data_IF_734263153264
#
_entry.id   IF_734263153264
#
_cell.length_a   1.000
_cell.length_b   1.000
_cell.length_c   1.000
_cell.angle_alpha   90.00
_cell.angle_beta   90.00
_cell.angle_gamma   90.00
#
_symmetry.space_group_name_H-M   'P 1'
#
loop_
_entity.id
_entity.type
_entity.pdbx_description
1 polymer ?
#
# COMPACT_ATOMS: atom_id res chain seq x y z
N UNK A 1 -6.10 -27.80 39.23
CA UNK A 1 -6.22 -26.36 38.29
C UNK A 1 -7.37 -26.46 37.26
N UNK A 2 -8.38 -25.51 37.51
CA UNK A 2 -9.78 -25.40 36.82
C UNK A 2 -9.45 -25.32 35.36
N UNK A 3 -10.54 -26.96 34.94
CA UNK A 3 -10.54 -26.52 33.57
C UNK A 3 -11.19 -25.80 32.63
N UNK A 4 -12.12 -25.31 33.86
CA UNK A 4 -13.35 -23.94 32.58
C UNK A 4 -12.90 -22.65 32.90
N UNK A 5 -13.08 -22.17 31.11
CA UNK A 5 -12.60 -21.36 30.88
C UNK A 5 -13.78 -20.11 31.17
N UNK A 6 -13.03 -18.94 31.93
CA UNK A 6 -13.63 -17.89 31.94
C UNK A 6 -13.15 -17.00 31.48
N UNK A 7 -13.76 -16.05 30.36
CA UNK A 7 -12.71 -14.81 29.17
C UNK A 7 -13.17 -13.76 30.62
N UNK A 8 -12.03 -12.90 30.25
CA UNK A 8 -12.17 -11.77 30.51
C UNK A 8 -13.07 -10.52 29.92
N UNK A 9 -13.82 -9.68 30.50
CA UNK A 9 -15.02 -8.87 29.89
C UNK A 9 -14.11 -7.75 29.08
N UNK A 10 -13.20 -7.95 28.57
CA UNK A 10 -12.43 -6.98 27.74
C UNK A 10 -11.52 -7.91 26.68
N UNK A 11 -10.64 -7.03 25.76
CA UNK A 11 -9.94 -7.51 24.48
C UNK A 11 -9.12 -8.66 25.12
N UNK A 12 -8.52 -8.67 26.58
CA UNK A 12 -8.11 -9.50 27.78
C UNK A 12 -8.40 -11.12 27.12
N UNK A 13 -9.99 -11.22 26.97
CA UNK A 13 -9.93 -12.40 26.18
C UNK A 13 -9.44 -13.11 25.38
N UNK A 14 -8.93 -12.34 24.59
CA UNK A 14 -8.01 -13.13 23.34
C UNK A 14 -6.52 -12.96 23.66
N UNK A 15 -6.35 -12.86 25.00
CA UNK A 15 -4.36 -12.71 25.03
C UNK A 15 -4.55 -14.57 25.11
N UNK A 16 -3.85 -14.94 24.30
CA UNK A 16 -3.18 -16.16 24.51
C UNK A 16 -1.60 -16.70 24.88
N UNK A 17 -0.98 -14.94 25.16
CA UNK A 17 -0.01 -15.33 26.23
C UNK A 17 0.57 -14.06 26.07
N UNK A 18 2.06 -14.12 26.79
CA UNK A 18 2.49 -12.70 27.30
C UNK A 18 3.23 -12.16 25.92
N UNK A 19 2.90 -10.68 25.97
CA UNK A 19 2.80 -9.71 24.52
C UNK A 19 4.51 -9.40 24.69
N UNK A 20 4.76 -9.71 23.41
CA UNK A 20 6.36 -9.35 22.78
C UNK A 20 6.00 -8.28 22.61
N UNK A 21 6.86 -8.14 24.06
CA UNK A 21 7.39 -6.20 24.27
C UNK A 21 8.49 -5.78 24.03
N UNK A 22 9.29 -6.10 23.02
CA UNK A 22 10.40 -6.00 22.82
C UNK A 22 9.97 -4.91 21.03
N UNK A 23 9.07 -6.09 20.54
CA UNK A 23 8.45 -5.81 19.35
C UNK A 23 6.98 -4.33 19.61
N UNK A 24 6.69 -4.50 20.56
CA UNK A 24 5.69 -3.79 21.04
C UNK A 24 5.97 -2.39 21.41
N UNK A 25 7.90 -2.10 21.71
CA UNK A 25 8.03 -0.84 22.54
C UNK A 25 8.12 -0.07 21.63
N UNK A 26 8.33 -0.33 20.20
CA UNK A 26 8.96 0.74 19.03
C UNK A 26 7.28 1.26 18.70
N UNK A 27 6.11 0.73 18.69
CA UNK A 27 4.64 0.96 18.33
C UNK A 27 4.72 2.95 19.29
N UNK A 28 5.30 2.65 20.99
CA UNK A 28 5.00 3.98 20.98
C UNK A 28 5.54 5.51 20.63
N UNK A 29 7.05 5.08 20.49
CA UNK A 29 7.28 6.17 19.20
C UNK A 29 6.65 6.75 18.35
N UNK A 30 5.73 5.75 17.36
CA UNK A 30 5.47 5.44 16.37
C UNK A 30 3.93 6.50 16.56
N UNK A 31 3.27 5.54 17.77
CA UNK A 31 1.43 6.39 18.37
C UNK A 31 2.26 7.47 18.68
N UNK A 32 3.17 7.99 19.07
CA UNK A 32 3.16 9.37 19.42
C UNK A 32 3.25 10.44 17.97
N UNK A 33 3.95 10.18 17.32
CA UNK A 33 3.71 10.72 15.90
C UNK A 33 2.68 11.20 15.19
N UNK A 34 2.08 9.86 15.50
CA UNK A 34 0.79 9.91 14.84
C UNK A 34 -0.84 10.58 15.49
N UNK A 35 -0.67 10.64 16.56
CA UNK A 35 -1.17 11.50 17.94
C UNK A 35 -0.74 13.12 17.48
N UNK A 36 0.21 13.30 17.39
CA UNK A 36 0.73 14.53 17.14
C UNK A 36 0.32 14.86 15.69
N UNK A 37 0.31 14.22 14.70
CA UNK A 37 -0.23 14.70 13.78
C UNK A 37 -1.83 14.62 13.10
N UNK A 38 -2.82 14.08 14.19
CA UNK A 38 -3.66 14.12 14.03
C UNK A 38 -4.38 12.89 13.02
N UNK A 39 -5.56 12.40 13.33
CA UNK A 39 -5.56 10.87 12.50
C UNK A 39 -6.90 11.79 10.96
N UNK A 40 -7.45 13.43 11.67
CA UNK A 40 -8.01 13.96 10.52
C UNK A 40 -7.25 14.37 9.09
N UNK A 41 -5.98 15.02 10.01
CA UNK A 41 -5.28 15.10 9.04
C UNK A 41 -4.89 14.61 8.31
N UNK A 42 -3.93 13.59 8.79
CA UNK A 42 -3.57 12.18 8.17
C UNK A 42 -4.63 11.09 7.28
N UNK A 43 -5.78 11.48 7.50
CA UNK A 43 -7.14 10.82 6.35
C UNK A 43 -7.07 12.08 5.63
N UNK A 44 -7.15 13.38 5.94
CA UNK A 44 -7.27 13.97 4.72
C UNK A 44 -5.98 14.12 3.08
N UNK A 45 -4.98 13.90 4.13
CA UNK A 45 -3.63 13.69 3.51
C UNK A 45 -3.51 12.80 2.45
N UNK A 46 -3.87 11.39 2.83
CA UNK A 46 -4.30 10.47 2.59
C UNK A 46 -5.41 10.50 1.23
N UNK A 47 -6.55 10.92 1.21
CA UNK A 47 -7.19 11.12 -0.07
C UNK A 47 -6.84 11.92 -0.80
N UNK A 48 -6.42 12.94 -0.45
CA UNK A 48 -5.00 13.90 -1.38
C UNK A 48 -4.63 13.57 -2.56
N UNK A 49 -3.47 12.33 -1.84
CA UNK A 49 -1.89 11.58 -2.18
C UNK A 49 -3.39 10.33 -3.16
N UNK A 50 -3.95 10.23 -3.15
CA UNK A 50 -4.87 9.04 -3.54
C UNK A 50 -5.97 9.28 -4.91
N UNK A 51 -6.51 10.41 -4.80
CA UNK A 51 -7.27 11.34 -5.45
C UNK A 51 -5.75 12.00 -6.37
N UNK A 52 -5.37 12.66 -6.37
CA UNK A 52 -3.54 12.80 -7.36
C UNK A 52 -3.22 11.62 -7.72
N UNK A 53 -3.18 10.40 -7.06
CA UNK A 53 -2.22 9.27 -8.15
C UNK A 53 -3.68 8.86 -9.15
N UNK A 54 -4.85 8.37 -8.59
CA UNK A 54 -6.02 8.74 -9.78
C UNK A 54 -6.04 9.09 -10.76
N UNK A 55 -6.13 10.64 -10.66
CA UNK A 55 -6.34 11.64 -11.49
C UNK A 55 -4.83 11.22 -12.66
N UNK A 56 -3.35 10.84 -12.20
CA UNK A 56 -2.17 11.07 -12.89
C UNK A 56 -2.62 9.56 -13.54
N UNK A 57 -3.08 8.62 -12.95
CA UNK A 57 -2.76 7.11 -14.02
C UNK A 57 -4.37 7.39 -15.26
N UNK A 58 -5.42 7.94 -14.71
CA UNK A 58 -6.35 8.28 -15.92
C UNK A 58 -6.11 9.07 -16.86
N UNK A 59 -5.02 10.37 -16.55
CA UNK A 59 -5.08 10.98 -17.68
C UNK A 59 -3.63 10.63 -18.13
N UNK A 60 -2.80 9.73 -17.67
CA UNK A 60 -1.23 9.41 -18.40
C UNK A 60 -0.90 8.20 -18.64
N UNK A 61 -1.58 7.21 -18.32
CA UNK A 61 -1.77 5.69 -18.18
C UNK A 61 -2.81 5.30 -19.02
N UNK A 62 -3.39 4.90 -19.76
CA UNK A 62 -4.18 4.42 -20.60
C UNK A 62 -4.64 2.82 -20.78
N UNK A 63 -3.37 1.66 -20.38
CA UNK A 63 -3.20 0.64 -20.21
C UNK A 63 -3.22 0.19 -18.97
N UNK A 64 -3.09 1.43 -18.23
CA UNK A 64 -3.65 1.17 -16.92
C UNK A 64 -4.72 1.04 -15.98
N UNK A 65 -5.77 0.30 -15.41
CA UNK A 65 -7.03 0.41 -15.32
C UNK A 65 -7.01 0.58 -13.39
N UNK A 66 -7.87 1.45 -12.93
CA UNK A 66 -7.54 1.69 -11.57
C UNK A 66 -9.19 1.01 -10.66
N UNK A 67 -8.36 -0.39 -9.63
CA UNK A 67 -9.56 -1.03 -9.39
C UNK A 67 -9.76 -0.39 -8.08
N UNK A 68 -9.63 0.37 -7.60
CA UNK A 68 -9.37 0.69 -6.06
C UNK A 68 -11.12 1.42 -6.39
N UNK A 69 -12.03 1.76 -5.37
CA UNK A 69 -13.29 2.52 -5.25
C UNK A 69 -12.73 4.25 -5.56
N UNK A 70 -13.64 4.71 -6.67
CA UNK A 70 -13.07 6.46 -6.32
C UNK A 70 -14.05 7.21 -5.68
N UNK A 71 -14.73 6.71 -4.84
CA UNK A 71 -15.63 7.53 -3.29
C UNK A 71 -15.05 7.37 -2.32
N UNK A 72 -14.73 8.65 -2.26
CA UNK A 72 -13.87 8.90 -1.15
C UNK A 72 -14.15 8.09 0.27
N UNK A 73 -14.85 7.81 0.74
CA UNK A 73 -15.56 6.71 1.52
C UNK A 73 -15.26 5.93 1.50
N UNK A 74 -15.27 4.72 0.27
CA UNK A 74 -15.54 3.40 0.46
C UNK A 74 -13.60 3.72 0.14
N UNK A 75 -12.55 4.20 -0.13
CA UNK A 75 -11.21 3.72 -0.27
C UNK A 75 -10.54 4.42 0.79
N UNK A 76 -9.34 3.39 1.24
CA UNK A 76 -8.12 2.99 2.13
C UNK A 76 -7.08 4.17 1.26
N UNK A 77 -5.94 3.95 1.75
CA UNK A 77 -4.88 4.87 1.69
C UNK A 77 -3.75 4.27 0.38
N UNK A 78 -4.28 3.31 0.00
CA UNK A 78 -3.55 2.79 -1.38
C UNK A 78 -4.94 2.55 -2.57
N UNK A 79 -4.07 2.65 -3.34
CA UNK A 79 -4.67 2.62 -5.10
C UNK A 79 -4.03 1.09 -5.66
N UNK A 80 -5.29 0.28 -6.32
CA UNK A 80 -4.75 -0.82 -7.04
C UNK A 80 -4.77 -0.23 -8.39
N UNK A 81 -3.50 -0.40 -8.80
CA UNK A 81 -3.19 -0.40 -10.84
C UNK A 81 -3.53 -1.69 -11.39
N UNK A 82 -4.64 -1.71 -12.35
CA UNK A 82 -5.03 -3.38 -13.04
C UNK A 82 -3.95 -2.93 -13.91
N UNK A 83 -3.01 -3.90 -14.58
CA UNK A 83 -2.55 -4.03 -15.94
C UNK A 83 -1.98 -5.87 -16.29
N UNK A 84 -2.25 -6.06 -17.05
CA UNK A 84 -1.66 -7.72 -17.40
C UNK A 84 -0.28 -7.92 -17.12
N UNK A 85 0.59 -7.03 -17.06
CA UNK A 85 1.92 -7.49 -16.68
C UNK A 85 2.74 -6.73 -15.47
N UNK A 86 1.57 -6.81 -14.72
CA UNK A 86 1.79 -6.50 -13.22
C UNK A 86 2.93 -6.92 -12.14
N UNK A 87 3.15 -8.18 -12.59
CA UNK A 87 4.00 -8.72 -11.78
C UNK A 87 5.66 -7.98 -11.88
N UNK A 88 5.66 -8.87 -13.82
CA UNK A 88 7.05 -7.64 -14.23
C UNK A 88 6.86 -6.33 -14.34
N UNK A 89 5.74 -5.27 -13.73
CA UNK A 89 6.19 -3.98 -13.81
C UNK A 89 6.19 -3.79 -12.74
N UNK A 90 6.12 -4.45 -11.68
CA UNK A 90 6.13 -4.26 -9.82
C UNK A 90 8.02 -4.75 -9.71
N UNK A 91 8.29 -5.47 -10.60
CA UNK A 91 9.76 -6.15 -10.22
C UNK A 91 10.45 -5.06 -11.56
N UNK A 92 10.03 -4.39 -12.18
CA UNK A 92 10.60 -3.12 -12.73
C UNK A 92 10.76 -1.68 -12.14
N UNK A 93 10.02 -1.64 -11.11
CA UNK A 93 9.90 -0.43 -10.83
C UNK A 93 10.58 -0.43 -9.58
N UNK A 94 10.83 -1.97 -8.72
CA UNK A 94 11.62 -1.92 -7.80
C UNK A 94 13.28 -1.97 -7.82
N UNK A 95 13.48 -1.99 -9.28
CA UNK A 95 15.18 -2.17 -9.82
C UNK A 95 15.26 -0.58 -10.46
N UNK A 96 14.32 0.35 -10.19
CA UNK A 96 14.17 1.50 -10.21
C UNK A 96 13.94 2.29 -8.92
N UNK A 97 13.90 1.67 -7.63
CA UNK A 97 13.90 2.26 -6.36
C UNK A 97 12.36 2.37 -5.87
N UNK A 98 11.53 2.31 -6.65
CA UNK A 98 10.20 2.50 -6.79
C UNK A 98 9.47 0.79 -5.85
N UNK A 99 9.52 1.03 -4.61
CA UNK A 99 9.06 -0.46 -3.43
C UNK A 99 7.45 -0.20 -3.69
N UNK A 100 6.85 -1.10 -4.50
CA UNK A 100 5.10 -1.26 -4.38
C UNK A 100 4.79 -2.84 -4.21
N UNK A 101 3.74 -3.08 -4.04
CA UNK A 101 3.41 -4.38 -3.80
C UNK A 101 2.70 -5.24 -5.27
N UNK A 102 2.89 -6.45 -5.54
CA UNK A 102 2.06 -6.83 -6.56
C UNK A 102 1.15 -7.85 -5.90
N UNK A 103 0.16 -8.09 -6.46
CA UNK A 103 -1.24 -8.99 -5.52
C UNK A 103 -1.30 -9.57 -7.28
N UNK A 104 -1.72 -10.93 -7.00
CA UNK A 104 -2.38 -11.64 -8.52
C UNK A 104 -3.53 -11.73 -8.88
N UNK A 105 -3.89 -11.59 -9.95
CA UNK A 105 -3.22 -11.88 -11.08
C UNK A 105 -2.35 -10.42 -11.46
N UNK A 106 -3.29 -9.75 -11.68
CA UNK A 106 -2.97 -8.32 -12.18
C UNK A 106 -1.95 -6.87 -11.33
N UNK A 107 -2.75 -7.11 -10.32
CA UNK A 107 -2.72 -5.51 -9.79
C UNK A 107 -0.95 -5.10 -8.85
N UNK A 108 -0.86 -3.95 -9.49
CA UNK A 108 0.30 -3.16 -8.80
C UNK A 108 -0.69 -2.50 -7.64
N UNK A 109 -0.23 -2.89 -6.01
CA UNK A 109 -0.65 -1.89 -5.50
C UNK A 109 0.14 -0.88 -4.68
N UNK A 110 0.19 0.55 -5.18
CA UNK A 110 0.52 1.45 -4.63
C UNK A 110 -0.03 2.17 -3.69
N UNK A 111 1.03 2.43 -2.62
CA UNK A 111 0.48 2.60 -1.45
C UNK A 111 1.10 4.61 -0.88
N UNK A 112 0.52 5.99 -0.87
CA UNK A 112 1.42 6.63 -0.50
C UNK A 112 0.92 6.81 0.42
N UNK A 113 1.57 6.87 1.86
CA UNK A 113 1.76 6.78 3.07
C UNK A 113 1.38 8.31 3.34
N UNK A 114 0.60 8.50 4.05
CA UNK A 114 0.59 10.00 4.49
C UNK A 114 1.68 10.84 5.30
N UNK A 115 1.96 9.75 6.35
CA UNK A 115 3.03 10.75 7.54
C UNK A 115 4.42 11.09 6.26
N UNK A 116 4.95 10.87 5.50
CA UNK A 116 6.10 10.93 4.63
C UNK A 116 6.17 10.79 3.30
N UNK A 117 5.26 10.58 2.83
CA UNK A 117 4.72 10.43 1.07
C UNK A 117 4.56 11.87 0.35
N UNK A 118 5.42 12.61 -0.32
CA UNK A 118 4.69 13.83 -1.25
C UNK A 118 4.12 13.84 -1.77
N UNK A 119 3.27 14.79 -2.61
CA UNK A 119 2.91 14.87 -3.76
C UNK A 119 3.75 14.70 -5.38
N UNK A 120 4.78 15.02 -5.04
CA UNK A 120 6.34 14.80 -6.20
C UNK A 120 6.60 13.15 -5.61
N UNK A 121 6.40 12.60 -4.74
CA UNK A 121 6.79 11.17 -4.71
C UNK A 121 5.15 10.46 -5.60
N UNK A 122 4.57 10.80 -5.46
CA UNK A 122 3.52 10.19 -6.10
C UNK A 122 3.35 10.35 -7.93
N UNK A 123 4.04 11.72 -8.23
CA UNK A 123 4.18 12.27 -9.40
C UNK A 123 5.60 11.26 -9.64
N UNK A 124 6.43 10.83 -9.49
CA UNK A 124 7.51 10.13 -9.42
C UNK A 124 7.50 8.86 -9.98
N UNK A 125 6.14 8.19 -9.33
CA UNK A 125 6.11 6.46 -9.68
C UNK A 125 4.81 6.78 -10.79
N UNK A 126 4.52 7.84 -11.03
CA UNK A 126 3.95 7.60 -12.34
C UNK A 126 4.48 7.78 -13.46
N UNK A 127 5.56 8.70 -13.31
CA UNK A 127 6.90 9.02 -14.32
C UNK A 127 7.45 7.67 -14.36
N UNK A 128 7.49 7.27 -13.81
CA UNK A 128 8.24 5.54 -13.88
C UNK A 128 7.58 4.73 -14.47
N UNK A 129 6.70 4.28 -13.86
CA UNK A 129 5.47 3.50 -14.34
C UNK A 129 5.32 3.78 -15.89
N UNK A 130 4.78 5.19 -16.83
CA UNK A 130 4.78 5.33 -18.01
C UNK A 130 6.27 5.39 -18.57
N UNK A 131 7.27 5.27 -18.64
CA UNK A 131 8.55 5.08 -18.87
C UNK A 131 8.86 3.63 -18.61
N UNK A 132 8.52 3.16 -18.13
CA UNK A 132 8.41 1.76 -18.17
C UNK A 132 7.69 0.72 -19.27
N UNK A 133 6.46 1.35 -19.12
CA UNK A 133 5.20 0.54 -20.28
C UNK A 133 5.58 0.86 -21.65
N UNK A 134 6.09 2.10 -21.97
CA UNK A 134 6.18 3.22 -23.32
C UNK A 134 7.53 2.58 -23.62
N UNK A 135 8.65 2.63 -22.82
CA UNK A 135 10.13 1.59 -23.10
C UNK A 135 10.19 0.24 -23.42
N UNK A 136 8.87 -0.44 -23.16
CA UNK A 136 8.83 -2.21 -23.00
C UNK A 136 9.83 -2.50 -21.57
N UNK A 137 10.38 -1.81 -20.47
CA UNK A 137 11.37 -1.83 -20.48
C UNK A 137 11.22 -2.92 -18.71
N UNK A 138 9.92 -3.39 -18.69
CA UNK A 138 9.26 -5.11 -18.02
C UNK A 138 9.42 -6.13 -18.40
N UNK A 139 9.35 -6.23 -19.94
CA UNK A 139 9.59 -7.11 -20.80
C UNK A 139 10.44 -8.25 -20.69
N UNK A 140 12.12 -7.84 -19.98
CA UNK A 140 12.50 -8.57 -19.32
C UNK A 140 13.05 -9.05 -18.56
N UNK A 141 12.07 -8.84 -17.14
CA UNK A 141 11.61 -10.06 -16.40
C UNK A 141 10.64 -11.34 -16.40
N UNK A 142 10.94 -11.72 -15.44
CA UNK A 142 10.58 -13.59 -15.84
C UNK A 142 9.08 -13.42 -14.61
N UNK A 143 8.20 -13.93 -15.16
CA UNK A 143 6.68 -14.04 -14.46
C UNK A 143 7.10 -15.32 -13.14
N UNK A 144 6.64 -15.14 -12.09
CA UNK A 144 6.71 -16.16 -10.95
C UNK A 144 5.38 -17.76 -11.75
N UNK A 145 6.11 -18.90 -12.27
CA UNK A 145 5.44 -19.69 -12.43
C UNK A 145 4.55 -19.95 -10.84
N UNK A 146 3.55 -19.47 -10.14
CA UNK A 146 2.55 -19.62 -9.71
C UNK A 146 2.77 -19.74 -8.12
N UNK A 147 3.37 -18.99 -7.16
CA UNK A 147 3.67 -18.57 -5.83
C UNK A 147 3.69 -17.26 -5.27
N UNK A 148 2.66 -16.83 -4.49
CA UNK A 148 2.35 -15.62 -3.77
C UNK A 148 3.75 -15.95 -2.69
N UNK A 149 4.84 -14.98 -2.69
CA UNK A 149 5.65 -15.16 -1.62
C UNK A 149 4.99 -14.06 -0.71
#
# INVERSE_FOLDING_TARGET
>A
MNMTYTPADSAGAWQIGTPPLLAAAPLEGAVELLREAGIERLREKSLALTDFLIALVDDRLPAVSVGTPRERDARGGHVALEHPEAERLSAALKDRGVVVDFRPPNVVRVCPAAPYTSFADVLEVVDEVEAILDGGAYEKYATSEGGVT
#
